data_IF_900494037729
#
_entry.id   IF_900494037729
#
_cell.length_a   1.000
_cell.length_b   1.000
_cell.length_c   1.000
_cell.angle_alpha   90.00
_cell.angle_beta   90.00
_cell.angle_gamma   90.00
#
_symmetry.space_group_name_H-M   'P 1'
#
loop_
_entity.id
_entity.type
_entity.pdbx_description
1 polymer ?
#
# COMPACT_ATOMS: atom_id res chain seq x y z
N UNK A 1 11.98 28.54 -1.17
CA UNK A 1 10.74 27.65 -0.89
C UNK A 1 10.65 27.62 0.66
N UNK A 2 9.72 28.18 0.97
CA UNK A 2 10.10 27.86 2.69
C UNK A 2 9.74 26.17 3.09
N UNK A 3 9.90 25.52 3.84
CA UNK A 3 10.02 24.35 3.98
C UNK A 3 9.18 24.35 4.90
N UNK A 4 7.31 24.17 4.61
CA UNK A 4 6.54 24.35 5.30
C UNK A 4 6.36 22.59 6.16
N UNK A 5 6.83 23.45 7.83
CA UNK A 5 6.54 22.33 8.88
C UNK A 5 5.68 22.60 9.64
N UNK A 6 5.15 21.09 9.97
CA UNK A 6 3.81 21.32 10.77
C UNK A 6 3.90 20.22 11.61
N UNK A 7 3.52 20.42 12.99
CA UNK A 7 4.57 19.50 14.11
C UNK A 7 2.61 18.75 14.78
N UNK A 8 3.26 17.20 14.60
CA UNK A 8 2.24 16.36 15.37
C UNK A 8 2.74 15.72 16.17
N UNK A 9 2.12 15.00 17.37
CA UNK A 9 2.27 14.78 18.54
C UNK A 9 2.82 12.93 18.18
N UNK A 10 1.95 12.17 17.47
CA UNK A 10 2.40 11.31 16.37
C UNK A 10 3.29 11.20 15.59
N UNK A 11 3.20 11.74 14.37
CA UNK A 11 4.12 11.74 13.77
C UNK A 11 5.32 12.48 13.47
N UNK A 12 5.55 13.64 14.25
CA UNK A 12 6.84 14.46 14.98
C UNK A 12 6.70 15.55 13.59
N UNK A 13 7.92 16.22 12.95
CA UNK A 13 7.72 16.79 11.92
C UNK A 13 7.30 16.42 10.37
N UNK A 14 6.29 16.90 9.81
CA UNK A 14 5.63 16.96 9.09
C UNK A 14 6.06 17.83 7.68
N UNK A 15 6.91 17.48 6.88
CA UNK A 15 7.18 18.19 6.10
C UNK A 15 7.31 18.40 4.79
N UNK A 16 6.63 19.65 3.99
CA UNK A 16 5.58 19.70 2.42
C UNK A 16 4.70 19.01 2.37
N UNK A 17 4.06 18.99 3.45
CA UNK A 17 2.79 18.03 3.70
C UNK A 17 3.11 16.64 3.68
N UNK A 18 4.31 15.89 3.97
CA UNK A 18 4.15 14.12 3.72
C UNK A 18 5.32 14.12 4.75
N UNK A 19 5.05 13.11 4.92
CA UNK A 19 6.12 12.20 6.61
C UNK A 19 6.31 10.90 6.07
N UNK A 20 7.40 10.23 6.53
CA UNK A 20 7.91 8.96 6.54
C UNK A 20 7.10 8.11 8.17
N UNK A 21 6.26 7.21 7.86
CA UNK A 21 6.12 6.73 9.28
C UNK A 21 6.12 5.20 9.24
N UNK A 22 6.32 4.42 10.05
CA UNK A 22 6.40 2.76 10.51
C UNK A 22 4.90 2.16 9.76
N UNK A 23 4.39 1.69 9.50
CA UNK A 23 3.72 0.52 9.01
C UNK A 23 3.61 -0.52 8.91
N UNK A 24 3.11 -1.96 10.32
CA UNK A 24 3.20 -3.06 10.51
C UNK A 24 4.98 -3.33 10.33
N UNK A 25 6.18 -2.59 11.11
CA UNK A 25 7.21 -2.91 10.75
C UNK A 25 7.73 -2.18 9.34
N UNK A 26 7.76 -1.93 8.28
CA UNK A 26 7.87 -1.54 7.45
C UNK A 26 7.65 0.56 7.37
N UNK A 27 8.83 0.89 6.66
CA UNK A 27 8.66 2.60 6.64
C UNK A 27 7.92 2.62 5.11
N UNK A 28 6.88 3.55 5.24
CA UNK A 28 6.14 3.82 4.00
C UNK A 28 5.97 5.32 3.81
N UNK A 29 5.73 5.74 2.59
CA UNK A 29 5.46 7.80 2.67
C UNK A 29 4.26 7.52 3.00
N UNK A 30 3.67 8.93 3.21
CA UNK A 30 2.19 9.36 3.82
C UNK A 30 2.37 11.19 2.98
N UNK A 31 1.68 11.09 2.51
CA UNK A 31 0.82 12.61 2.09
C UNK A 31 -0.27 12.87 1.94
N UNK A 32 -0.49 13.89 2.14
CA UNK A 32 -1.44 15.04 3.18
C UNK A 32 -1.92 16.05 1.57
N UNK A 33 -1.48 16.21 0.68
CA UNK A 33 -1.68 17.02 -0.06
C UNK A 33 -3.05 16.66 -1.33
N UNK A 34 -3.38 15.78 -1.20
CA UNK A 34 -4.18 15.06 -1.91
C UNK A 34 -5.84 15.68 -2.49
N UNK A 35 -5.78 16.67 -1.34
CA UNK A 35 -7.07 17.32 -0.97
C UNK A 35 -6.80 19.01 -1.85
N UNK A 36 -5.44 19.46 -1.91
CA UNK A 36 -4.88 20.90 -1.88
C UNK A 36 -4.94 21.27 -3.71
N UNK A 37 -5.99 22.19 -3.50
CA UNK A 37 -6.30 23.21 -4.68
C UNK A 37 -4.85 24.14 -4.94
N UNK A 38 -4.42 24.40 -5.98
CA UNK A 38 -2.95 25.08 -6.11
C UNK A 38 -3.21 26.85 -5.87
N UNK A 39 -4.77 27.22 -5.89
CA UNK A 39 -5.35 28.55 -5.98
C UNK A 39 -5.80 28.91 -4.42
N UNK A 40 -5.66 27.93 -3.35
CA UNK A 40 -5.76 27.80 -2.10
C UNK A 40 -4.89 28.74 -1.48
N UNK A 41 -5.09 29.55 0.21
CA UNK A 41 -4.23 30.38 0.67
C UNK A 41 -3.57 29.45 1.35
N UNK A 42 -2.46 29.97 1.97
CA UNK A 42 -1.63 28.80 2.88
C UNK A 42 -1.99 28.11 4.28
N UNK A 43 -3.16 29.43 4.21
CA UNK A 43 -3.09 28.97 5.77
C UNK A 43 -4.99 27.81 5.40
N UNK A 44 -5.55 28.20 4.11
CA UNK A 44 -6.49 26.91 3.96
C UNK A 44 -5.72 25.73 3.92
N UNK A 45 -4.70 25.66 3.04
CA UNK A 45 -3.40 24.48 2.92
C UNK A 45 -3.11 24.03 4.35
N UNK A 46 -2.56 24.41 5.02
CA UNK A 46 -2.39 24.25 6.56
C UNK A 46 -3.58 23.59 7.19
N UNK A 47 -4.79 24.06 7.13
CA UNK A 47 -5.80 23.64 7.76
C UNK A 47 -6.32 21.94 6.88
N UNK A 48 -6.04 21.87 5.96
CA UNK A 48 -6.65 20.59 5.04
C UNK A 48 -5.81 19.58 5.50
N UNK A 49 -4.44 19.94 5.67
CA UNK A 49 -3.63 18.78 5.97
C UNK A 49 -3.67 18.51 7.25
N UNK A 50 -3.98 19.63 8.09
CA UNK A 50 -4.51 19.26 9.81
C UNK A 50 -5.81 18.22 9.44
N UNK A 51 -6.35 18.13 8.97
CA UNK A 51 -7.37 17.81 8.16
C UNK A 51 -6.77 16.00 8.23
N UNK A 52 -6.13 15.96 7.12
CA UNK A 52 -5.72 14.94 6.98
C UNK A 52 -4.99 14.36 7.96
N UNK A 53 -4.13 14.90 8.18
CA UNK A 53 -3.44 13.95 9.37
C UNK A 53 -4.42 13.41 10.34
N UNK A 54 -5.18 14.08 11.43
CA UNK A 54 -6.44 13.64 12.51
C UNK A 54 -6.66 12.44 11.42
N UNK A 55 -7.85 12.28 9.74
CA UNK A 55 -7.65 10.83 9.34
C UNK A 55 -7.11 10.13 9.11
N UNK A 56 -6.09 10.06 9.00
CA UNK A 56 -4.74 9.21 8.83
C UNK A 56 -4.13 8.39 10.37
N UNK A 57 -4.91 9.21 11.30
CA UNK A 57 -4.57 8.55 12.67
C UNK A 57 -5.96 7.58 13.23
N UNK A 58 -6.83 7.41 12.09
CA UNK A 58 -7.46 6.67 12.04
C UNK A 58 -7.19 5.14 12.02
N UNK A 59 -6.33 5.14 10.63
CA UNK A 59 -6.07 4.01 10.47
C UNK A 59 -4.81 3.64 10.74
N UNK A 60 -3.51 4.56 10.86
CA UNK A 60 -2.43 4.36 11.86
C UNK A 60 -2.55 3.82 12.92
N UNK A 61 -3.71 4.25 13.83
CA UNK A 61 -3.98 3.44 15.39
C UNK A 61 -4.25 2.02 15.09
N UNK A 62 -5.18 2.04 13.64
CA UNK A 62 -5.56 0.66 14.25
C UNK A 62 -5.31 0.02 12.70
N UNK A 63 -3.30 -0.28 12.17
CA UNK A 63 -2.94 -0.45 10.94
C UNK A 63 -3.04 -1.73 10.77
N UNK A 64 -3.04 -3.02 11.69
CA UNK A 64 -3.91 -4.18 11.14
C UNK A 64 -4.79 -4.87 10.81
N UNK A 65 -5.93 -3.57 11.22
CA UNK A 65 -6.91 -4.20 11.01
C UNK A 65 -7.13 -3.14 9.45
N UNK A 66 -6.90 -1.96 9.06
CA UNK A 66 -7.03 -1.81 7.88
C UNK A 66 -6.11 -2.59 6.73
N UNK A 67 -4.67 -3.14 7.27
CA UNK A 67 -3.66 -3.24 6.21
C UNK A 67 -4.80 -4.87 5.92
N UNK A 68 -5.33 -5.28 7.20
CA UNK A 68 -6.36 -7.03 6.71
C UNK A 68 -6.84 -6.42 5.54
N UNK A 69 -8.13 -5.06 5.77
CA UNK A 69 -9.32 -5.27 5.23
C UNK A 69 -8.85 -4.73 3.77
N UNK A 70 -7.54 -4.00 3.81
CA UNK A 70 -6.97 -3.29 2.31
C UNK A 70 -5.97 -4.71 1.29
N UNK A 71 -5.83 -5.44 1.67
CA UNK A 71 -5.13 -6.68 1.08
C UNK A 71 -6.06 -7.77 0.87
N UNK A 72 -7.18 -7.64 1.67
CA UNK A 72 -8.67 -8.78 1.47
C UNK A 72 -9.53 -8.14 -0.07
N UNK A 73 -9.78 -6.64 0.34
CA UNK A 73 -10.09 -5.97 -1.06
C UNK A 73 -9.46 -6.19 -2.65
N UNK A 74 -8.13 -5.92 -1.95
CA UNK A 74 -6.91 -6.45 -3.30
C UNK A 74 -6.74 -8.04 -3.69
N UNK A 75 -6.73 -8.85 -2.96
CA UNK A 75 -6.81 -10.42 -3.20
C UNK A 75 -8.09 -10.37 -4.15
N UNK A 76 -9.93 -10.03 -4.05
CA UNK A 76 -10.91 -10.22 -4.30
C UNK A 76 -10.91 -9.57 -5.72
N UNK A 77 -10.40 -8.35 -5.68
CA UNK A 77 -10.29 -7.81 -7.09
C UNK A 77 -9.56 -8.17 -8.21
N UNK A 78 -8.01 -8.53 -7.48
CA UNK A 78 -7.01 -8.56 -8.60
C UNK A 78 -6.27 -10.34 -8.34
N UNK A 79 -6.89 -11.27 -7.81
CA UNK A 79 -6.41 -12.71 -7.40
C UNK A 79 -6.11 -13.37 -9.10
N UNK A 80 -7.30 -13.39 -10.29
CA UNK A 80 -7.28 -13.75 -11.26
C UNK A 80 -6.15 -13.44 -11.85
N UNK A 81 -5.85 -11.78 -12.30
CA UNK A 81 -4.94 -11.10 -12.67
C UNK A 81 -3.54 -11.70 -12.64
N UNK A 82 -3.56 -11.61 -10.88
CA UNK A 82 -2.06 -12.30 -10.33
C UNK A 82 -1.77 -13.60 -11.04
N UNK A 83 -2.64 -15.28 -10.69
CA UNK A 83 -2.66 -16.02 -11.13
C UNK A 83 -1.98 -16.27 -12.68
N UNK A 84 -2.81 -15.07 -14.11
CA UNK A 84 -2.60 -14.93 -14.87
C UNK A 84 -0.52 -14.33 -15.20
N UNK A 85 -0.66 -13.16 -14.13
CA UNK A 85 0.83 -13.18 -14.37
C UNK A 85 1.93 -14.20 -13.89
N UNK A 86 1.61 -14.55 -12.63
CA UNK A 86 2.47 -15.74 -12.28
C UNK A 86 2.60 -16.96 -13.15
N UNK A 87 1.92 -17.24 -13.59
CA UNK A 87 1.77 -18.47 -14.37
C UNK A 87 2.73 -18.09 -15.93
N UNK A 88 3.10 -16.74 -16.40
CA UNK A 88 3.60 -16.57 -17.16
C UNK A 88 4.94 -16.00 -16.85
N UNK A 89 5.65 -16.04 -15.42
CA UNK A 89 6.68 -16.43 -14.90
C UNK A 89 7.74 -17.22 -15.91
N UNK A 90 8.90 -17.29 -16.45
CA UNK A 90 9.66 -17.88 -16.98
C UNK A 90 10.22 -19.20 -16.04
N UNK A 91 10.25 -20.50 -15.74
CA UNK A 91 10.38 -21.33 -15.62
C UNK A 91 12.09 -21.32 -14.19
N UNK A 92 13.17 -20.88 -15.54
CA UNK A 92 14.29 -19.90 -14.78
C UNK A 92 14.52 -18.91 -13.72
N UNK A 93 13.09 -18.06 -13.71
CA UNK A 93 13.08 -17.10 -12.67
C UNK A 93 12.56 -17.62 -11.10
N UNK A 94 11.60 -18.54 -11.53
CA UNK A 94 11.26 -19.21 -10.04
C UNK A 94 11.26 -19.03 -9.23
N UNK A 95 12.53 -20.20 -9.05
CA UNK A 95 13.16 -19.64 -7.86
C UNK A 95 14.01 -18.24 -6.89
N UNK A 96 14.03 -17.23 -7.94
CA UNK A 96 14.32 -16.04 -7.78
C UNK A 96 13.33 -15.09 -6.88
N UNK A 97 11.83 -15.24 -7.95
CA UNK A 97 10.52 -15.22 -7.52
C UNK A 97 10.35 -15.49 -6.16
N UNK A 98 10.03 -17.49 -5.69
CA UNK A 98 10.08 -17.65 -4.32
C UNK A 98 11.26 -17.38 -3.65
N UNK A 99 12.62 -16.86 -3.81
CA UNK A 99 12.96 -16.01 -2.63
C UNK A 99 12.66 -14.65 -2.53
N UNK A 100 12.00 -13.91 -3.17
CA UNK A 100 11.57 -12.60 -3.33
C UNK A 100 10.08 -12.48 -2.45
N UNK A 101 9.09 -13.40 -2.58
CA UNK A 101 8.37 -13.74 -2.16
C UNK A 101 8.41 -14.16 -0.21
N UNK A 102 9.59 -15.28 -0.17
CA UNK A 102 9.92 -15.78 0.75
C UNK A 102 10.38 -14.48 2.31
N UNK A 103 11.25 -13.92 1.09
CA UNK A 103 12.02 -12.66 1.68
C UNK A 103 10.31 -11.12 2.40
N UNK A 104 9.36 -11.11 1.48
CA UNK A 104 8.49 -10.21 1.82
C UNK A 104 7.48 -11.08 2.76
N UNK A 105 7.01 -12.05 2.72
CA UNK A 105 6.57 -12.52 3.88
C UNK A 105 7.17 -12.69 5.24
N UNK A 106 8.52 -12.29 5.24
CA UNK A 106 9.34 -12.60 6.23
C UNK A 106 9.86 -14.40 7.00
N UNK A 107 9.04 -15.51 6.21
CA UNK A 107 9.01 -16.90 6.31
C UNK A 107 9.49 -17.17 5.09
N UNK A 108 9.54 -18.64 5.63
CA UNK A 108 10.12 -19.52 4.45
C UNK A 108 8.97 -20.75 4.37
N UNK A 109 9.08 -21.02 2.89
CA UNK A 109 8.16 -22.36 2.34
C UNK A 109 8.46 -23.12 2.39
N UNK A 110 7.52 -23.83 2.83
CA UNK A 110 7.64 -25.49 3.09
C UNK A 110 8.20 -26.06 1.16
N UNK A 111 8.66 -27.40 1.26
CA UNK A 111 8.85 -28.03 -0.11
C UNK A 111 8.11 -27.93 -0.51
N UNK A 112 6.59 -28.60 -0.04
CA UNK A 112 5.34 -28.72 -0.78
C UNK A 112 4.96 -27.12 -1.71
N UNK A 113 4.90 -26.29 -0.57
CA UNK A 113 4.31 -24.55 -1.01
C UNK A 113 5.36 -24.03 -2.06
N UNK A 114 6.61 -24.85 -2.12
CA UNK A 114 7.75 -24.29 -3.59
C UNK A 114 7.41 -25.01 -4.66
N UNK A 115 6.98 -26.17 -4.65
CA UNK A 115 6.20 -27.53 -5.40
C UNK A 115 5.13 -27.22 -6.50
N UNK A 116 4.12 -26.27 -5.76
CA UNK A 116 2.87 -25.77 -6.00
C UNK A 116 3.36 -24.33 -6.76
N UNK A 117 3.94 -23.45 -6.32
CA UNK A 117 4.91 -22.32 -6.81
C UNK A 117 5.94 -22.08 -7.95
N UNK A 118 6.43 -23.59 -8.03
CA UNK A 118 7.01 -24.34 -9.30
C UNK A 118 6.26 -24.18 -10.33
N UNK A 119 5.10 -24.97 -10.18
CA UNK A 119 4.17 -24.78 -10.92
C UNK A 119 3.38 -24.06 -11.67
N UNK A 120 3.79 -22.93 -11.00
CA UNK A 120 3.37 -21.55 -11.49
C UNK A 120 1.49 -21.21 -10.95
N UNK A 121 2.03 -21.93 -9.36
CA UNK A 121 0.79 -21.41 -9.27
C UNK A 121 0.40 -20.66 -8.13
N UNK A 122 -0.59 -19.70 -7.35
CA UNK A 122 -0.18 -18.95 -6.41
C UNK A 122 -1.73 -19.02 -5.59
N UNK A 123 -1.11 -19.06 -4.22
CA UNK A 123 -2.52 -19.20 -3.50
C UNK A 123 -2.87 -18.05 -3.10
N UNK A 124 -3.90 -17.90 -2.84
CA UNK A 124 -4.93 -15.92 -2.17
C UNK A 124 -3.51 -15.87 -0.78
N UNK A 125 -3.47 -16.94 -0.07
CA UNK A 125 -3.06 -16.11 0.87
C UNK A 125 -1.41 -16.10 0.73
N UNK A 126 -0.54 -16.66 -0.34
CA UNK A 126 0.90 -16.26 -0.96
C UNK A 126 0.44 -14.83 -1.35
N UNK A 127 -0.40 -14.34 -2.37
CA UNK A 127 -0.44 -13.26 -2.96
C UNK A 127 -0.76 -12.13 -2.21
N UNK A 128 -1.80 -12.17 -0.90
CA UNK A 128 -2.25 -11.65 0.17
C UNK A 128 -1.03 -11.02 0.67
N UNK A 129 0.00 -11.97 1.56
CA UNK A 129 1.03 -11.65 2.02
C UNK A 129 2.26 -11.26 0.98
N UNK A 130 2.15 -10.91 -0.19
CA UNK A 130 3.26 -11.25 -1.11
C UNK A 130 3.45 -9.62 -1.37
N UNK A 131 2.21 -8.92 -1.58
CA UNK A 131 2.05 -7.23 -1.34
C UNK A 131 2.45 -6.82 -0.25
N UNK A 132 2.44 -5.56 -0.12
CA UNK A 132 3.07 -4.78 1.14
C UNK A 132 2.79 -3.16 0.75
N UNK A 133 2.07 -2.44 1.80
CA UNK A 133 1.84 -1.05 1.22
C UNK A 133 3.12 -0.51 1.26
N UNK A 134 3.32 0.53 0.72
CA UNK A 134 4.06 1.37 0.17
C UNK A 134 4.05 3.15 0.93
N UNK A 135 2.75 3.51 0.27
CA UNK A 135 2.53 4.76 0.47
C UNK A 135 1.04 5.09 0.47
N UNK A 136 0.89 6.04 1.12
CA UNK A 136 -0.66 6.83 1.20
C UNK A 136 -1.00 8.02 1.05
N UNK A 137 -1.50 7.80 -0.15
CA UNK A 137 -2.38 9.71 0.38
C UNK A 137 -3.53 9.91 0.61
N UNK A 138 -4.04 11.12 1.40
CA UNK A 138 -5.36 11.17 2.37
C UNK A 138 -6.06 12.65 2.41
N UNK A 139 -7.15 12.78 2.16
CA UNK A 139 -7.70 14.06 2.73
C UNK A 139 -8.10 14.04 3.84
N UNK A 140 -8.64 15.71 4.26
CA UNK A 140 -8.98 15.96 5.32
C UNK A 140 -10.69 15.51 5.53
N UNK A 141 -11.24 15.05 4.29
CA UNK A 141 -12.24 14.33 4.73
C UNK A 141 -12.34 12.68 4.85
N UNK A 142 -11.39 12.56 4.58
CA UNK A 142 -10.84 10.90 5.17
C UNK A 142 -11.05 10.01 3.87
N UNK A 143 -11.05 10.49 2.14
CA UNK A 143 -10.63 10.02 1.24
C UNK A 143 -9.30 9.68 1.36
N UNK A 144 -8.79 8.53 0.64
CA UNK A 144 -7.34 8.04 0.80
C UNK A 144 -7.10 6.94 -0.43
N UNK A 145 -5.61 6.51 -1.04
CA UNK A 145 -5.73 6.65 -2.25
C UNK A 145 -4.24 5.41 -1.53
N UNK A 146 -4.34 3.80 -1.59
CA UNK A 146 -3.19 3.58 -0.76
C UNK A 146 -2.17 3.21 -2.18
N UNK A 147 -0.95 2.74 -1.78
CA UNK A 147 -0.10 2.20 -3.36
C UNK A 147 0.66 0.88 -2.33
N UNK A 148 -0.06 0.09 -2.78
CA UNK A 148 1.29 -1.60 -2.43
C UNK A 148 1.86 -2.12 -3.96
N UNK A 149 2.93 -2.50 -3.70
CA UNK A 149 4.00 -3.09 -3.98
C UNK A 149 4.38 -4.26 -4.09
N UNK A 150 4.93 -5.10 -4.72
CA UNK A 150 4.86 -6.53 -4.52
C UNK A 150 6.67 -7.00 -4.98
N UNK A 151 7.75 -6.30 -5.15
CA UNK A 151 8.63 -6.80 -5.39
C UNK A 151 8.65 -7.36 -6.89
N UNK A 152 7.93 -7.04 -7.68
CA UNK A 152 7.93 -7.09 -9.45
C UNK A 152 7.54 -8.76 -9.57
N UNK A 153 7.33 -9.39 -8.28
CA UNK A 153 7.13 -10.44 -8.88
C UNK A 153 5.31 -11.20 -9.01
N UNK A 154 4.32 -10.35 -8.65
CA UNK A 154 2.93 -10.28 -9.71
C UNK A 154 2.77 -9.88 -10.62
N UNK A 155 3.28 -8.36 -10.57
CA UNK A 155 2.92 -7.88 -11.84
C UNK A 155 4.15 -6.41 -12.32
N UNK A 156 5.45 -7.58 -12.53
CA UNK A 156 6.27 -6.84 -13.11
C UNK A 156 6.67 -5.56 -12.96
N UNK A 157 7.12 -4.65 -11.76
CA UNK A 157 7.28 -3.84 -11.65
C UNK A 157 6.63 -2.84 -11.23
N UNK A 158 4.83 -2.93 -11.53
CA UNK A 158 3.33 -2.07 -11.63
C UNK A 158 2.90 -2.19 -9.76
N UNK A 159 2.61 -0.94 -9.54
CA UNK A 159 1.92 -1.28 -8.54
C UNK A 159 0.36 -1.43 -8.24
N UNK A 160 -0.28 -1.52 -7.42
CA UNK A 160 -1.28 -2.12 -7.28
C UNK A 160 -1.86 -0.18 -6.24
N UNK A 161 -2.97 0.15 -6.74
CA UNK A 161 -3.84 1.15 -5.87
C UNK A 161 -4.74 0.78 -5.70
N UNK A 162 -5.82 1.62 -4.79
CA UNK A 162 -7.36 1.10 -4.32
C UNK A 162 -7.21 2.45 -3.23
N UNK A 163 -8.40 3.15 -3.49
CA UNK A 163 -9.48 4.26 -3.25
C UNK A 163 -10.15 3.56 -1.76
N UNK A 164 -10.48 4.72 -0.95
CA UNK A 164 -11.48 4.43 0.07
C UNK A 164 -11.57 5.68 0.51
N UNK A 165 -12.24 5.74 1.76
CA UNK A 165 -13.12 6.46 2.97
C UNK A 165 -12.58 5.66 4.09
N UNK A 166 -11.75 6.40 5.15
CA UNK A 166 -11.61 6.00 6.20
C UNK A 166 -12.87 5.88 7.34
N UNK A 167 -14.39 5.59 6.55
CA UNK A 167 -15.41 5.09 7.07
C UNK A 167 -15.40 3.72 7.13
N UNK A 168 -14.87 3.28 6.34
CA UNK A 168 -14.81 1.81 5.87
C UNK A 168 -15.03 1.32 4.36
N UNK A 169 -15.15 2.49 3.64
CA UNK A 169 -16.24 2.06 2.25
C UNK A 169 -14.86 2.17 1.36
N UNK A 170 -14.76 1.12 0.31
CA UNK A 170 -13.71 1.18 -0.69
C UNK A 170 -14.76 1.94 -2.25
N UNK A 171 -13.86 2.83 -2.53
CA UNK A 171 -14.82 3.77 -3.26
C UNK A 171 -14.37 3.57 -4.94
N UNK A 172 -13.43 2.64 -5.01
CA UNK A 172 -13.19 1.81 -6.36
C UNK A 172 -12.77 0.35 -6.55
N UNK A 173 -12.63 -0.31 -7.01
CA UNK A 173 -11.95 -1.50 -7.33
C UNK A 173 -10.24 -1.28 -7.58
N UNK A 174 -9.71 -2.31 -6.83
CA UNK A 174 -8.25 -2.15 -6.96
C UNK A 174 -7.46 -2.60 -8.68
N UNK A 175 -6.44 -1.60 -9.19
CA UNK A 175 -6.25 -1.20 -9.96
C UNK A 175 -4.59 -1.30 -10.31
N UNK A 176 -4.37 -2.04 -11.13
CA UNK A 176 -2.81 -1.95 -11.68
C UNK A 176 -2.76 -1.25 -12.31
N UNK A 177 -1.50 0.08 -11.53
CA UNK A 177 -0.73 0.96 -12.36
C UNK A 177 0.91 1.03 -12.27
N UNK A 178 1.09 1.83 -13.39
CA UNK A 178 2.51 1.77 -14.02
C UNK A 178 3.36 2.30 -15.19
#
# INVERSE_FOLDING_TARGET
MDNKIIKDEIFGEIKNFETEVEWLGRKIDVSFDGGIESDWSEEKKVEEVKGAIEQFKIMYLNQKEWDERIRDRIVEDLMEVAEDWFSSINEEDLDEMITVLEKNLNSKFTEKEKEELKKQKVSKEVFKNGIYLEWVDITSDGDFTVFYYDDEVFFAGHGIDLMGNVSGEFTSEADIIG
#
